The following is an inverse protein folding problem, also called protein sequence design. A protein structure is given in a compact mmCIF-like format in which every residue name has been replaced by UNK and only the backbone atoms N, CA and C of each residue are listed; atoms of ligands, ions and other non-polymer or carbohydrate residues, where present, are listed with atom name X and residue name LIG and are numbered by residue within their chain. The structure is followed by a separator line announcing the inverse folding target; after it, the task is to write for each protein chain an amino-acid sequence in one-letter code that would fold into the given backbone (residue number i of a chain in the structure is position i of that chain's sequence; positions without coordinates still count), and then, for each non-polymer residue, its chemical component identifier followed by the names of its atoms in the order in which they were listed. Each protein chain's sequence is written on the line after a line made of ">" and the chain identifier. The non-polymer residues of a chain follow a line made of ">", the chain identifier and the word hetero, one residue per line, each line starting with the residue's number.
data_IF_706396093188
#
_entry.id   IF_706396093188
#
_cell.length_a   1.000
_cell.length_b   1.000
_cell.length_c   1.000
_cell.angle_alpha   90.00
_cell.angle_beta   90.00
_cell.angle_gamma   90.00
#
_symmetry.space_group_name_H-M   'P 1'
#
loop_
_entity.id
_entity.type
_entity.pdbx_description
1 polymer ?
#
# COMPACT_ATOMS: atom_id res chain seq x y z
N UNK A 1 -41.03 -2.45 47.16
CA UNK A 1 -40.70 -2.42 46.45
C UNK A 1 -40.76 -1.61 45.14
N UNK A 2 -41.07 -0.85 44.98
CA UNK A 2 -41.14 0.42 43.71
C UNK A 2 -40.39 1.48 43.88
N UNK A 3 -39.83 1.58 45.35
CA UNK A 3 -38.44 2.42 45.41
C UNK A 3 -37.41 1.56 44.80
N UNK A 4 -36.89 0.52 45.07
CA UNK A 4 -35.63 -0.11 44.67
C UNK A 4 -35.82 -0.11 42.96
N UNK A 5 -36.93 -0.23 42.03
CA UNK A 5 -36.74 -0.62 40.99
C UNK A 5 -36.70 1.01 39.84
N UNK A 6 -36.81 2.11 40.99
CA UNK A 6 -36.95 3.11 40.39
C UNK A 6 -35.18 3.93 40.16
N UNK A 7 -33.99 3.29 40.99
CA UNK A 7 -33.14 3.51 41.55
C UNK A 7 -31.95 2.48 40.39
N UNK A 8 -32.42 1.15 39.90
CA UNK A 8 -32.09 0.75 38.83
C UNK A 8 -31.79 0.91 37.37
N UNK A 9 -33.26 1.86 37.16
CA UNK A 9 -33.77 2.34 35.84
C UNK A 9 -32.96 3.53 35.89
N UNK A 10 -32.57 4.37 37.00
CA UNK A 10 -31.77 5.22 36.99
C UNK A 10 -30.14 5.31 36.73
N UNK A 11 -29.90 4.01 37.33
CA UNK A 11 -28.23 3.67 37.23
C UNK A 11 -28.10 3.14 35.43
N UNK A 12 -29.20 2.48 35.16
CA UNK A 12 -29.05 1.94 33.79
C UNK A 12 -28.90 2.79 32.47
N UNK A 13 -29.38 4.30 32.93
CA UNK A 13 -30.22 5.24 31.41
C UNK A 13 -28.48 6.22 32.14
N UNK A 14 -27.92 6.08 33.17
CA UNK A 14 -26.20 6.11 33.47
C UNK A 14 -25.16 5.65 32.59
N UNK A 15 -25.35 4.65 32.71
CA UNK A 15 -24.60 3.94 32.37
C UNK A 15 -24.49 3.69 30.78
N UNK A 16 -25.76 3.80 30.29
CA UNK A 16 -26.10 3.49 28.56
C UNK A 16 -25.58 5.36 28.24
N UNK A 17 -26.00 6.19 28.28
CA UNK A 17 -25.31 7.41 28.57
C UNK A 17 -23.63 7.96 28.46
N UNK A 18 -23.44 7.30 29.36
CA UNK A 18 -21.74 6.69 29.67
C UNK A 18 -21.30 6.14 28.57
N UNK A 19 -22.00 5.03 28.25
CA UNK A 19 -20.94 4.03 26.91
C UNK A 19 -21.52 4.85 25.38
N UNK A 20 -22.53 5.47 25.50
CA UNK A 20 -22.94 6.42 24.20
C UNK A 20 -21.51 7.56 24.08
N UNK A 21 -21.02 8.43 25.05
CA UNK A 21 -19.89 9.36 25.43
C UNK A 21 -18.67 8.84 25.04
N UNK A 22 -18.63 7.38 25.49
CA UNK A 22 -16.98 6.59 25.28
C UNK A 22 -17.10 6.52 23.78
N UNK A 23 -17.67 5.69 22.99
CA UNK A 23 -17.64 5.68 21.91
C UNK A 23 -17.30 6.88 20.65
N UNK A 24 -17.64 7.89 20.78
CA UNK A 24 -17.18 9.28 20.52
C UNK A 24 -15.60 9.46 20.73
N UNK A 25 -15.10 8.99 21.53
CA UNK A 25 -13.89 9.11 22.36
C UNK A 25 -12.55 8.26 21.12
N UNK A 26 -12.64 8.17 20.47
CA UNK A 26 -11.68 7.21 19.36
C UNK A 26 -11.70 8.54 18.51
N UNK A 27 -11.39 9.46 18.80
CA UNK A 27 -10.69 10.61 17.78
C UNK A 27 -9.12 11.15 18.00
N UNK A 28 -8.25 10.42 17.56
CA UNK A 28 -7.04 10.95 17.71
C UNK A 28 -5.79 9.62 18.55
N UNK A 29 -6.11 8.59 17.78
CA UNK A 29 -5.14 7.66 18.31
C UNK A 29 -3.79 7.44 17.04
N UNK A 30 -2.77 8.44 17.01
CA UNK A 30 -1.87 8.52 16.51
C UNK A 30 -1.42 6.75 16.35
N UNK A 31 -0.61 6.41 15.19
CA UNK A 31 -0.64 4.97 15.12
C UNK A 31 1.00 5.19 14.25
N UNK A 32 1.14 6.25 13.23
CA UNK A 32 2.29 6.66 12.84
C UNK A 32 2.76 7.98 13.05
N UNK A 33 4.17 8.53 12.93
CA UNK A 33 4.29 10.06 13.33
C UNK A 33 5.71 10.40 12.99
N UNK A 34 6.58 10.09 13.40
CA UNK A 34 7.98 9.95 13.02
C UNK A 34 8.78 9.66 11.58
N UNK A 35 8.02 9.19 11.17
CA UNK A 35 9.14 8.37 9.88
C UNK A 35 9.84 7.26 10.27
N UNK A 36 10.02 6.88 11.51
CA UNK A 36 10.42 5.86 11.96
C UNK A 36 10.95 4.60 11.43
N UNK A 37 11.97 3.92 11.43
CA UNK A 37 11.83 2.41 11.01
C UNK A 37 10.77 1.41 11.46
N UNK A 38 10.32 2.07 12.99
CA UNK A 38 9.36 1.39 13.10
C UNK A 38 7.81 1.46 12.31
N UNK A 39 7.79 3.08 12.32
CA UNK A 39 6.73 4.04 11.82
C UNK A 39 6.41 3.01 10.35
N UNK A 40 7.50 2.85 9.73
CA UNK A 40 8.41 2.69 8.11
C UNK A 40 7.33 0.96 8.04
N UNK A 41 7.88 0.22 8.85
CA UNK A 41 7.39 -0.98 8.83
C UNK A 41 5.98 -0.93 9.08
N UNK A 42 6.10 -1.04 10.02
CA UNK A 42 3.94 -0.62 10.47
C UNK A 42 3.07 -0.20 9.35
N UNK A 43 3.75 0.64 8.95
CA UNK A 43 2.78 1.22 7.55
C UNK A 43 2.94 0.39 6.12
N UNK A 44 4.19 -0.31 5.87
CA UNK A 44 4.43 -1.18 4.89
C UNK A 44 3.23 -2.73 5.10
N UNK A 45 3.15 -3.07 6.38
CA UNK A 45 2.28 -4.14 6.34
C UNK A 45 0.95 -3.71 6.45
N UNK A 46 -0.03 -2.79 7.26
CA UNK A 46 -1.21 -1.45 7.05
C UNK A 46 -1.45 -1.65 5.31
N UNK A 47 -0.19 -0.73 4.24
CA UNK A 47 -0.92 -0.74 3.17
C UNK A 47 -0.49 -2.15 2.28
N UNK A 48 -0.22 -2.81 2.81
CA UNK A 48 -0.17 -4.42 1.74
C UNK A 48 -0.83 -4.87 2.30
N UNK A 49 -1.96 -5.09 3.31
CA UNK A 49 -3.29 -5.89 3.89
C UNK A 49 -4.52 -4.76 3.14
N UNK A 50 -4.22 -3.44 2.81
CA UNK A 50 -5.00 -2.81 2.54
C UNK A 50 -4.91 -3.02 0.81
N UNK A 51 -4.50 -3.26 -0.11
CA UNK A 51 -3.60 -3.81 -0.86
C UNK A 51 -4.44 -5.10 -1.61
N UNK A 52 -4.04 -6.10 -0.62
CA UNK A 52 -4.64 -7.36 -0.62
C UNK A 52 -6.22 -7.37 -0.58
N UNK A 53 -6.62 -6.67 0.32
CA UNK A 53 -8.09 -6.47 0.38
C UNK A 53 -8.46 -5.77 -1.03
N UNK A 54 -8.21 -4.87 -1.44
CA UNK A 54 -8.64 -3.79 -3.05
C UNK A 54 -8.82 -5.13 -4.05
N UNK A 55 -7.47 -5.79 -4.04
CA UNK A 55 -6.96 -6.80 -5.22
C UNK A 55 -7.36 -8.39 -4.99
N UNK A 56 -8.60 -8.37 -4.14
CA UNK A 56 -9.16 -10.25 -3.70
C UNK A 56 -9.93 -10.20 -4.82
N UNK A 57 -10.61 -9.59 -5.71
CA UNK A 57 -11.70 -9.65 -6.41
C UNK A 57 -11.33 -9.36 -7.81
N UNK A 58 -9.59 -8.63 -8.01
CA UNK A 58 -9.03 -8.60 -8.97
C UNK A 58 -8.45 -9.95 -10.42
N UNK A 59 -8.23 -10.17 -11.00
CA UNK A 59 -7.68 -11.06 -11.39
C UNK A 59 -5.50 -10.73 -11.87
N UNK A 60 -5.13 -10.45 -11.01
CA UNK A 60 -3.89 -9.40 -10.25
C UNK A 60 -2.91 -10.43 -10.01
N UNK A 61 -3.00 -11.86 -10.02
CA UNK A 61 -1.99 -13.07 -9.55
C UNK A 61 -2.09 -12.98 -7.58
N UNK A 62 -1.34 -13.34 -7.10
CA UNK A 62 -1.08 -13.34 -5.27
C UNK A 62 -0.65 -11.71 -4.95
N UNK A 63 -1.30 -11.73 -3.72
CA UNK A 63 -0.98 -10.73 -2.86
C UNK A 63 0.74 -10.52 -2.78
N UNK A 64 1.31 -11.92 -2.54
CA UNK A 64 3.00 -11.57 -2.40
C UNK A 64 3.68 -11.32 -3.18
N UNK A 65 2.95 -11.40 -4.34
CA UNK A 65 3.47 -10.46 -5.68
C UNK A 65 3.46 -8.75 -6.04
N UNK A 66 3.14 -8.00 -5.00
CA UNK A 66 3.11 -6.96 -4.55
C UNK A 66 4.24 -6.93 -3.93
N UNK A 67 5.24 -5.83 -4.19
CA UNK A 67 6.16 -5.39 -3.67
C UNK A 67 6.33 -3.96 -3.61
N UNK A 68 7.29 -3.68 -1.95
CA UNK A 68 6.87 -2.22 -1.62
C UNK A 68 8.38 -1.64 -1.91
N UNK A 69 8.25 -0.48 -3.08
CA UNK A 69 9.25 0.30 -3.11
C UNK A 69 9.67 1.08 -2.40
N UNK A 70 8.79 2.38 -1.99
CA UNK A 70 9.40 3.28 -0.96
C UNK A 70 7.67 3.62 0.12
N UNK A 71 8.21 3.99 1.37
CA UNK A 71 7.32 4.83 1.77
C UNK A 71 7.72 6.03 2.42
N UNK A 72 7.22 6.82 1.88
CA UNK A 72 7.23 8.61 2.42
C UNK A 72 6.27 9.39 3.27
N UNK A 73 6.44 9.56 4.10
CA UNK A 73 5.90 10.69 4.93
C UNK A 73 5.56 12.31 4.82
N UNK A 74 4.74 12.90 4.67
CA UNK A 74 4.53 14.32 4.29
C UNK A 74 4.37 14.94 5.45
N UNK A 75 4.02 16.28 5.35
CA UNK A 75 4.23 17.51 6.31
C UNK A 75 2.50 17.39 6.87
N UNK A 76 1.90 16.54 6.29
CA UNK A 76 0.69 16.32 6.79
C UNK A 76 0.06 14.86 8.13
N UNK A 77 1.55 14.31 8.09
CA UNK A 77 1.48 13.12 8.81
C UNK A 77 1.00 12.19 7.64
N UNK A 78 0.72 12.18 6.70
CA UNK A 78 0.37 11.11 5.85
C UNK A 78 1.21 10.07 5.51
N UNK A 79 1.05 9.11 4.97
CA UNK A 79 2.61 8.14 4.62
C UNK A 79 1.70 7.55 3.15
N UNK A 80 2.71 7.76 2.56
CA UNK A 80 2.13 7.21 1.10
C UNK A 80 3.47 5.98 0.77
N UNK A 81 2.62 4.68 0.81
CA UNK A 81 3.43 3.37 0.32
C UNK A 81 2.93 3.12 -1.18
N UNK A 82 4.33 3.03 -1.94
CA UNK A 82 4.30 2.82 -3.53
C UNK A 82 5.02 1.54 -3.47
N UNK A 83 4.22 1.09 -4.12
CA UNK A 83 4.15 -0.70 -4.57
C UNK A 83 4.43 -1.20 -5.84
N UNK A 84 5.14 -1.73 -6.41
CA UNK A 84 4.96 -2.46 -7.94
C UNK A 84 4.44 -4.03 -7.87
N UNK A 85 4.48 -4.50 -8.92
CA UNK A 85 3.65 -6.13 -9.42
C UNK A 85 4.68 -6.57 -9.63
N UNK A 86 4.71 -7.78 -9.55
CA UNK A 86 5.78 -8.67 -10.17
C UNK A 86 5.31 -9.92 -10.81
N UNK A 87 5.72 -10.65 -11.35
CA UNK A 87 5.31 -12.06 -11.83
C UNK A 87 6.24 -12.62 -12.21
N UNK A 88 6.48 -13.67 -11.42
CA UNK A 88 7.96 -14.38 -10.75
C UNK A 88 8.94 -13.38 -10.78
N UNK A 89 8.88 -12.57 -9.79
CA UNK A 89 9.67 -11.97 -9.05
C UNK A 89 10.16 -10.89 -10.36
N UNK A 90 9.58 -10.89 -11.43
CA UNK A 90 10.05 -9.78 -11.98
C UNK A 90 8.83 -8.27 -12.24
N UNK A 91 9.49 -7.45 -12.19
CA UNK A 91 8.31 -6.10 -12.12
C UNK A 91 7.64 -6.00 -13.59
N UNK A 92 6.42 -6.19 -13.33
CA UNK A 92 5.52 -5.24 -14.61
C UNK A 92 5.72 -4.09 -14.75
N UNK A 93 6.40 -3.27 -15.80
CA UNK A 93 6.18 -1.82 -15.93
C UNK A 93 4.91 -1.33 -15.92
N UNK A 94 4.40 -0.37 -15.51
CA UNK A 94 3.35 0.11 -15.42
C UNK A 94 2.69 0.06 -14.06
N UNK A 95 2.62 -1.55 -13.77
CA UNK A 95 2.09 -1.91 -12.68
C UNK A 95 2.30 -1.52 -11.28
N UNK A 96 2.22 -0.46 -11.22
CA UNK A 96 1.66 0.45 -9.66
C UNK A 96 0.90 0.36 -8.76
N UNK A 97 0.79 0.64 -7.57
CA UNK A 97 -0.33 0.95 -6.65
C UNK A 97 0.64 2.00 -5.35
N UNK A 98 -0.21 3.10 -5.60
CA UNK A 98 0.47 4.09 -4.09
C UNK A 98 -0.90 3.58 -3.04
N UNK A 99 -0.43 3.76 -2.05
CA UNK A 99 -1.53 3.55 -0.81
C UNK A 99 -1.36 5.15 -0.12
N UNK A 100 -2.05 5.85 0.26
CA UNK A 100 -2.47 6.88 1.30
C UNK A 100 -3.15 6.55 2.60
N UNK A 101 -2.67 6.88 3.59
CA UNK A 101 -2.85 6.23 5.21
C UNK A 101 -2.96 7.53 5.46
N UNK A 102 -3.52 7.74 6.26
CA UNK A 102 -3.31 8.40 7.64
C UNK A 102 -2.62 8.16 8.58
N UNK A 103 -2.71 9.21 9.57
CA UNK A 103 -1.74 8.89 10.95
C UNK A 103 -1.85 7.94 11.40
N UNK A 104 -3.84 7.73 11.69
CA UNK A 104 -4.30 6.97 12.30
C UNK A 104 -4.17 5.34 12.26
N UNK A 105 -3.59 5.36 10.48
CA UNK A 105 -3.41 4.10 9.77
C UNK A 105 -4.74 3.87 9.05
N UNK A 106 -6.22 4.12 9.31
CA UNK A 106 -7.31 4.33 8.57
C UNK A 106 -6.49 4.75 6.75
N UNK A 107 -7.62 4.75 6.09
CA UNK A 107 -6.94 4.29 4.57
C UNK A 107 -7.40 5.53 3.51
N UNK A 108 -6.87 6.48 3.45
CA UNK A 108 -7.38 7.95 2.72
C UNK A 108 -7.94 7.29 1.58
N UNK A 109 -6.80 7.06 0.84
CA UNK A 109 -7.30 6.30 -0.49
C UNK A 109 -6.25 5.50 -1.38
N UNK A 110 -6.48 4.59 -2.47
CA UNK A 110 -5.49 4.05 -3.14
C UNK A 110 -5.58 4.60 -4.48
N UNK A 111 -4.59 4.81 -5.10
CA UNK A 111 -4.02 4.86 -6.70
C UNK A 111 -4.11 4.16 -7.41
N UNK A 112 -4.12 3.18 -8.22
CA UNK A 112 -3.08 1.99 -8.81
C UNK A 112 -3.48 2.17 -10.23
N UNK A 113 -2.50 1.13 -10.76
CA UNK A 113 -2.72 1.15 -12.61
C UNK A 113 -1.78 -0.51 -12.33
N UNK A 114 -2.24 -1.08 -11.37
CA UNK A 114 -2.12 -2.84 -11.42
C UNK A 114 -2.63 -3.80 -12.39
N UNK A 115 -1.90 -4.53 -13.28
CA UNK A 115 -2.62 -5.41 -14.59
C UNK A 115 -2.83 -6.36 -14.11
N UNK A 116 -4.39 -6.57 -15.18
CA UNK A 116 -5.22 -7.78 -14.38
C UNK A 116 -4.53 -9.00 -15.82
N UNK A 117 -4.86 -10.13 -15.26
CA UNK A 117 -4.61 -11.48 -16.31
C UNK A 117 -3.50 -11.53 -16.86
N UNK A 118 -2.38 -10.85 -16.44
CA UNK A 118 -0.91 -11.32 -17.27
C UNK A 118 -0.67 -12.92 -17.29
N UNK A 119 -0.56 -13.17 -18.28
CA UNK A 119 -0.08 -14.66 -18.55
C UNK A 119 1.40 -14.68 -19.14
N UNK A 120 2.35 -14.67 -18.83
CA UNK A 120 3.54 -14.40 -19.26
C UNK A 120 4.89 -15.63 -18.97
N UNK A 121 5.74 -15.40 -19.72
CA UNK A 121 6.78 -16.44 -20.04
C UNK A 121 8.04 -15.66 -19.67
N UNK A 122 7.93 -15.68 -17.81
CA UNK A 122 9.51 -14.62 -17.39
C UNK A 122 10.56 -15.29 -17.71
N UNK A 123 11.32 -16.53 -18.53
CA UNK A 123 12.10 -16.65 -19.20
C UNK A 123 12.63 -16.11 -20.12
N UNK A 124 13.94 -15.69 -20.13
CA UNK A 124 14.60 -14.96 -21.10
C UNK A 124 14.73 -16.02 -22.46
N UNK A 125 14.77 -15.37 -23.58
CA UNK A 125 15.10 -15.93 -24.41
C UNK A 125 16.34 -15.33 -25.13
N UNK A 126 17.11 -14.09 -24.36
CA UNK A 126 18.19 -13.82 -25.17
C UNK A 126 19.30 -13.70 -23.19
N UNK A 127 20.62 -13.41 -23.39
CA UNK A 127 21.40 -12.94 -22.69
C UNK A 127 20.99 -11.31 -22.36
N UNK A 128 21.62 -11.56 -21.36
CA UNK A 128 21.12 -9.57 -20.66
C UNK A 128 22.57 -8.93 -22.18
N UNK A 129 23.70 -9.35 -22.53
CA UNK A 129 24.99 -9.06 -23.40
C UNK A 129 23.69 -9.13 -25.02
N UNK A 130 22.96 -9.68 -25.07
CA UNK A 130 22.24 -9.98 -26.30
C UNK A 130 21.36 -9.01 -26.82
N UNK A 131 20.81 -8.78 -25.78
CA UNK A 131 19.76 -7.76 -25.56
C UNK A 131 20.08 -6.60 -25.15
N UNK A 132 21.45 -5.91 -24.87
CA UNK A 132 22.07 -4.84 -24.77
C UNK A 132 22.32 -4.79 -26.51
N UNK A 133 22.94 -5.61 -27.04
CA UNK A 133 23.48 -5.26 -28.11
C UNK A 133 21.96 -5.19 -29.44
N UNK A 134 21.19 -5.53 -29.17
CA UNK A 134 19.91 -5.49 -29.87
C UNK A 134 19.08 -4.02 -30.16
N UNK A 135 19.40 -3.68 -28.53
CA UNK A 135 18.98 -2.58 -28.46
C UNK A 135 19.95 -1.17 -28.57
N UNK A 136 21.10 -1.03 -28.96
CA UNK A 136 22.26 -0.70 -29.32
C UNK A 136 21.64 -0.56 -30.91
N UNK A 137 21.38 -1.55 -31.80
CA UNK A 137 21.60 -2.17 -33.22
C UNK A 137 20.37 -1.52 -33.73
N UNK A 138 19.05 -1.38 -32.43
CA UNK A 138 17.63 -0.90 -32.86
C UNK A 138 17.93 0.43 -32.85
N UNK A 139 18.62 1.21 -32.92
CA UNK A 139 19.30 2.83 -32.45
C UNK A 139 20.10 3.16 -33.69
N UNK A 140 18.93 3.74 -34.61
CA UNK A 140 19.80 4.42 -36.17
C UNK A 140 19.48 5.97 -35.90
N UNK A 141 19.35 6.23 -34.86
CA UNK A 141 19.29 7.92 -34.45
C UNK A 141 20.47 8.58 -34.26
N UNK A 142 20.29 10.20 -34.91
CA UNK A 142 21.50 10.82 -34.51
C UNK A 142 22.09 11.75 -32.82
N UNK A 143 21.24 10.81 -32.62
CA UNK A 143 21.67 11.45 -30.69
C UNK A 143 22.51 10.09 -30.23
N UNK A 144 23.45 10.53 -29.71
CA UNK A 144 24.73 8.73 -29.38
C UNK A 144 23.85 8.80 -28.05
N UNK A 145 23.74 7.83 -27.90
CA UNK A 145 23.55 6.79 -26.89
C UNK A 145 24.91 7.02 -25.80
N UNK A 146 25.25 8.42 -25.71
CA UNK A 146 26.77 8.39 -24.36
C UNK A 146 26.61 8.15 -23.30
N UNK A 147 25.45 7.53 -22.33
CA UNK A 147 25.89 7.12 -21.05
C UNK A 147 25.83 5.43 -21.44
N UNK A 148 26.36 5.06 -20.59
CA UNK A 148 26.34 3.08 -20.61
C UNK A 148 24.63 2.53 -19.91
N UNK A 149 24.17 2.36 -20.51
CA UNK A 149 22.75 1.27 -19.93
C UNK A 149 22.95 0.80 -18.33
N UNK A 150 22.40 1.54 -17.24
CA UNK A 150 22.30 0.96 -16.13
C UNK A 150 21.80 -0.17 -15.94
N UNK A 151 21.63 -1.23 -15.49
CA UNK A 151 20.67 -2.49 -14.84
C UNK A 151 20.83 -2.05 -13.52
N UNK A 152 19.63 -1.15 -13.02
CA UNK A 152 19.54 -1.19 -11.62
C UNK A 152 18.57 -2.37 -11.19
#
# INVERSE_FOLDING_TARGET
>A
MKKNLSIFATLLIAIAVFAFLTKTAEADKTVFGSGSLEDTEQVKQISLNYLRDNTANRAIGSADELKVKSVEFDELNMAHTKVFQTVNEIPVWEGEAIVHLKSDGSLRTITDNLKDSIIVNTQPNFTAEEAEKFAVQMYDGAAELSENPKVT
#
